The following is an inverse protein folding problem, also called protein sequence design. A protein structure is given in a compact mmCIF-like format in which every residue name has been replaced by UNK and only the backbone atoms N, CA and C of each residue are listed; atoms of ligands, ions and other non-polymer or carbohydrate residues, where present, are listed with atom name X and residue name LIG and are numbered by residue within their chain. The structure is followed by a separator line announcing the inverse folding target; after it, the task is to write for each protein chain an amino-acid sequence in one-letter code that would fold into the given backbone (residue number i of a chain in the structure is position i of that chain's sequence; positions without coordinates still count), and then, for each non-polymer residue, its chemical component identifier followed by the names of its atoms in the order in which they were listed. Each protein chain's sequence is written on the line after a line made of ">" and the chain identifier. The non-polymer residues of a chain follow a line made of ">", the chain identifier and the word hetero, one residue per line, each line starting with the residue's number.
data_IF_775790744152
#
_entry.id   IF_775790744152
#
_cell.length_a   1.000
_cell.length_b   1.000
_cell.length_c   1.000
_cell.angle_alpha   90.00
_cell.angle_beta   90.00
_cell.angle_gamma   90.00
#
_symmetry.space_group_name_H-M   'P 1'
#
loop_
_entity.id
_entity.type
_entity.pdbx_description
1 polymer ?
#
# COMPACT_ATOMS: atom_id res chain seq x y z
N UNK A 1 28.97 19.90 -41.64
CA UNK A 1 28.82 19.57 -40.25
C UNK A 1 28.50 17.90 -40.69
N UNK A 2 28.78 17.11 -40.30
CA UNK A 2 28.80 15.34 -39.70
C UNK A 2 27.48 15.17 -39.81
N UNK A 3 26.56 14.09 -40.15
CA UNK A 3 25.31 13.37 -40.21
C UNK A 3 25.62 12.43 -38.89
N UNK A 4 25.26 12.59 -37.69
CA UNK A 4 25.39 11.36 -37.18
C UNK A 4 24.01 10.59 -36.75
N UNK A 5 23.92 9.34 -36.79
CA UNK A 5 22.60 8.64 -36.72
C UNK A 5 22.45 8.19 -35.49
N UNK A 6 21.06 8.71 -35.28
CA UNK A 6 20.32 8.25 -33.69
C UNK A 6 19.58 6.98 -33.76
N UNK A 7 20.41 6.02 -33.20
CA UNK A 7 19.64 4.47 -33.08
C UNK A 7 19.03 4.76 -31.40
N UNK A 8 17.70 4.39 -31.28
CA UNK A 8 17.00 4.17 -30.13
C UNK A 8 16.84 3.00 -29.69
N UNK A 9 16.98 1.99 -30.10
CA UNK A 9 17.04 -0.07 -29.90
C UNK A 9 17.37 0.49 -27.89
N UNK A 10 18.08 1.16 -27.62
CA UNK A 10 18.20 0.61 -26.14
C UNK A 10 17.25 1.21 -25.08
N UNK A 11 16.76 2.53 -25.65
CA UNK A 11 15.90 2.72 -25.01
C UNK A 11 14.39 2.43 -24.92
N UNK A 12 13.86 1.58 -26.19
CA UNK A 12 13.10 1.01 -26.41
C UNK A 12 13.02 -0.50 -25.23
N UNK A 13 13.99 -1.09 -25.40
CA UNK A 13 13.99 -2.27 -24.82
C UNK A 13 14.33 -1.87 -23.15
N UNK A 14 14.83 -0.77 -22.55
CA UNK A 14 14.72 -0.38 -20.96
C UNK A 14 12.92 -0.33 -20.89
N UNK A 15 12.30 0.35 -21.59
CA UNK A 15 11.14 0.49 -21.68
C UNK A 15 10.24 -1.08 -21.67
N UNK A 16 10.29 -1.88 -22.46
CA UNK A 16 9.77 -3.35 -22.62
C UNK A 16 10.01 -4.36 -21.22
N UNK A 17 11.39 -4.10 -20.84
CA UNK A 17 11.60 -5.29 -19.70
C UNK A 17 10.54 -4.49 -18.56
N UNK A 18 10.23 -3.60 -18.16
CA UNK A 18 9.03 -2.46 -17.31
C UNK A 18 7.83 -3.41 -17.26
N UNK A 19 7.15 -2.88 -18.65
CA UNK A 19 5.69 -3.61 -19.51
C UNK A 19 6.08 -5.21 -19.40
N UNK A 20 6.78 -5.78 -19.29
CA UNK A 20 6.84 -7.38 -19.58
C UNK A 20 5.64 -7.73 -18.54
N UNK A 21 4.74 -8.76 -19.23
CA UNK A 21 3.59 -9.09 -18.53
C UNK A 21 2.36 -7.79 -18.92
N UNK A 22 2.51 -6.91 -19.54
CA UNK A 22 1.04 -6.25 -20.03
C UNK A 22 0.20 -7.14 -20.70
N UNK A 23 -0.98 -6.88 -20.84
CA UNK A 23 -2.03 -7.94 -21.60
C UNK A 23 -1.84 -7.17 -22.81
N UNK A 24 -1.81 -8.08 -24.24
CA UNK A 24 -2.18 -7.81 -25.55
C UNK A 24 -1.09 -7.00 -25.92
N UNK A 25 -1.36 -5.68 -26.73
CA UNK A 25 -0.89 -5.22 -27.49
C UNK A 25 -0.08 -4.30 -26.64
N UNK A 26 0.19 -3.74 -25.59
CA UNK A 26 0.53 -3.01 -24.19
C UNK A 26 2.13 -3.65 -24.22
N UNK A 27 2.10 -5.25 -24.19
CA UNK A 27 3.69 -5.64 -24.43
C UNK A 27 4.38 -5.92 -25.52
N UNK A 28 3.78 -5.50 -26.71
CA UNK A 28 4.32 -6.01 -27.97
C UNK A 28 4.80 -4.36 -28.93
N UNK A 29 3.70 -3.66 -29.40
CA UNK A 29 3.99 -2.27 -29.81
C UNK A 29 4.54 -1.25 -28.79
N UNK A 30 5.55 -0.14 -29.70
CA UNK A 30 6.18 0.52 -28.77
C UNK A 30 5.28 1.23 -27.96
N UNK A 31 4.39 2.40 -28.64
CA UNK A 31 3.57 3.38 -28.95
C UNK A 31 2.22 2.94 -27.78
N UNK A 32 1.93 2.10 -27.75
CA UNK A 32 1.31 1.34 -26.20
C UNK A 32 1.74 1.07 -25.57
N UNK A 33 3.24 0.46 -25.58
CA UNK A 33 3.65 -0.02 -24.22
C UNK A 33 3.97 1.10 -23.63
N UNK A 34 4.57 2.24 -24.44
CA UNK A 34 4.67 3.35 -24.01
C UNK A 34 4.10 4.48 -23.16
N UNK A 35 2.49 4.54 -23.69
CA UNK A 35 1.34 5.23 -23.16
C UNK A 35 1.16 4.47 -21.74
N UNK A 36 1.30 2.74 -20.98
CA UNK A 36 1.20 2.18 -20.37
C UNK A 36 2.14 2.51 -19.35
N UNK A 37 3.22 2.56 -19.97
CA UNK A 37 4.47 2.93 -19.10
C UNK A 37 4.24 3.74 -18.45
N UNK A 38 4.15 4.95 -18.86
CA UNK A 38 3.66 6.13 -18.10
C UNK A 38 2.96 6.24 -17.51
N UNK A 39 1.54 5.45 -17.61
CA UNK A 39 0.38 5.01 -16.67
C UNK A 39 0.69 4.61 -15.70
N UNK A 40 1.46 3.66 -15.81
CA UNK A 40 2.08 2.44 -14.29
C UNK A 40 2.55 3.40 -13.62
N UNK A 41 3.97 4.20 -13.97
CA UNK A 41 4.76 4.53 -13.49
C UNK A 41 4.10 6.00 -12.18
N UNK A 42 3.34 6.73 -12.98
CA UNK A 42 2.07 7.57 -12.12
C UNK A 42 1.47 6.75 -11.19
N UNK A 43 0.51 5.69 -11.22
CA UNK A 43 -0.36 5.07 -10.49
C UNK A 43 0.75 4.33 -9.46
N UNK A 44 2.13 3.67 -9.95
CA UNK A 44 2.88 3.57 -8.92
C UNK A 44 3.45 4.55 -7.64
N UNK A 45 3.33 5.35 -8.37
CA UNK A 45 3.71 7.03 -7.33
C UNK A 45 2.78 7.13 -5.95
N UNK A 46 1.56 7.19 -6.92
CA UNK A 46 0.11 7.63 -5.86
C UNK A 46 -0.36 6.10 -4.83
N UNK A 47 -0.16 5.02 -5.27
CA UNK A 47 0.31 3.82 -4.97
C UNK A 47 1.16 3.44 -3.67
N UNK A 48 2.43 4.23 -3.52
CA UNK A 48 3.34 3.92 -2.55
C UNK A 48 2.43 5.02 -1.68
N UNK A 49 2.03 6.23 -1.32
CA UNK A 49 1.19 7.53 -0.76
C UNK A 49 -0.01 6.19 0.04
N UNK A 50 -0.62 5.77 -1.08
CA UNK A 50 -2.12 5.06 -0.85
C UNK A 50 -2.01 4.42 0.66
N UNK A 51 -0.85 3.54 0.25
CA UNK A 51 -0.75 2.36 0.67
C UNK A 51 -0.16 2.67 2.40
N UNK A 52 0.16 3.74 2.66
CA UNK A 52 0.32 4.09 4.09
C UNK A 52 -1.23 3.94 4.80
N UNK A 53 -1.83 4.68 3.93
CA UNK A 53 -3.49 4.62 4.56
C UNK A 53 -3.97 3.76 4.77
N UNK A 54 -4.30 2.63 3.04
CA UNK A 54 -4.06 1.55 3.15
C UNK A 54 -4.47 0.38 4.47
N UNK A 55 -2.92 0.35 4.73
CA UNK A 55 -2.50 -0.48 6.03
C UNK A 55 -3.14 0.30 7.45
N UNK A 56 -3.41 1.70 7.70
CA UNK A 56 -3.63 2.30 8.86
C UNK A 56 -5.51 1.82 9.15
N UNK A 57 -5.66 1.72 7.38
CA UNK A 57 -7.03 1.41 7.53
C UNK A 57 -7.33 -0.39 8.12
N UNK A 58 -6.96 -0.48 7.45
CA UNK A 58 -6.70 -1.75 8.15
C UNK A 58 -6.50 -2.18 9.44
N UNK A 59 -5.34 -1.97 9.78
CA UNK A 59 -5.48 -1.49 11.55
C UNK A 59 -6.42 -1.53 12.29
N UNK A 60 -6.98 -0.27 12.14
CA UNK A 60 -8.06 0.34 12.44
C UNK A 60 -9.14 -0.59 12.23
N UNK A 61 -9.25 -1.53 11.29
CA UNK A 61 -10.92 -2.26 10.96
C UNK A 61 -10.20 -3.29 12.34
N UNK A 62 -9.09 -4.13 12.00
CA UNK A 62 -8.73 -4.95 13.00
C UNK A 62 -8.66 -4.59 14.56
N UNK A 63 -8.52 -3.96 14.97
CA UNK A 63 -9.15 -3.26 16.12
C UNK A 63 -10.07 -3.14 16.60
N UNK A 64 -11.21 -2.52 15.89
CA UNK A 64 -12.72 -2.39 16.28
C UNK A 64 -13.25 -3.55 16.17
N UNK A 65 -12.89 -4.62 15.01
CA UNK A 65 -13.40 -6.05 15.24
C UNK A 65 -13.11 -6.11 16.89
N UNK A 66 -12.23 -6.39 17.12
CA UNK A 66 -11.56 -6.95 18.67
C UNK A 66 -12.16 -6.09 19.94
N UNK A 67 -12.19 -5.12 19.94
CA UNK A 67 -12.85 -3.75 20.50
C UNK A 67 -14.30 -4.30 20.76
N UNK A 68 -15.12 -4.28 19.59
CA UNK A 68 -16.19 -4.71 18.94
C UNK A 68 -16.99 -6.37 19.86
N UNK A 69 -16.40 -6.92 19.69
CA UNK A 69 -15.82 -8.56 20.62
C UNK A 69 -16.00 -7.85 22.22
N UNK A 70 -15.12 -7.18 22.45
CA UNK A 70 -15.22 -7.12 24.21
C UNK A 70 -16.51 -5.99 24.51
N UNK A 71 -17.37 -5.87 23.65
CA UNK A 71 -18.78 -4.73 23.58
C UNK A 71 -18.24 -3.54 23.86
N UNK A 72 -16.91 -2.83 23.54
CA UNK A 72 -16.50 -1.26 23.33
C UNK A 72 -16.79 -0.84 22.09
N UNK A 73 -16.38 0.75 21.99
CA UNK A 73 -16.12 0.93 20.63
C UNK A 73 -14.53 1.38 20.37
N UNK A 74 -14.48 1.49 19.08
CA UNK A 74 -12.61 1.91 19.06
C UNK A 74 -12.46 3.64 19.30
N UNK A 75 -13.73 4.26 19.33
CA UNK A 75 -12.89 5.62 19.85
C UNK A 75 -13.04 5.77 21.22
N UNK A 76 -14.02 5.29 21.88
CA UNK A 76 -13.58 4.72 23.36
C UNK A 76 -12.46 4.54 23.64
N UNK A 77 -12.16 3.62 22.97
CA UNK A 77 -10.87 2.43 23.25
C UNK A 77 -9.44 3.02 22.85
N UNK A 78 -9.79 4.41 22.53
CA UNK A 78 -8.60 5.62 21.85
C UNK A 78 -8.32 6.64 22.61
N UNK A 79 -10.00 6.71 23.19
CA UNK A 79 -9.66 8.14 23.98
C UNK A 79 -8.94 7.68 25.83
N UNK A 80 -9.74 6.66 26.25
CA UNK A 80 -9.51 6.13 27.45
C UNK A 80 -8.52 5.64 27.69
N UNK A 81 -7.84 5.08 27.35
CA UNK A 81 -6.53 4.74 27.04
C UNK A 81 -4.75 5.06 26.67
N UNK A 82 -3.99 5.67 27.42
CA UNK A 82 -3.10 7.04 27.32
C UNK A 82 -1.74 6.01 26.78
N UNK A 83 -1.86 4.00 26.81
CA UNK A 83 -1.29 3.80 26.12
C UNK A 83 -1.11 4.03 24.33
N UNK A 84 -2.39 4.01 24.14
CA UNK A 84 -2.92 4.18 22.70
C UNK A 84 -2.47 5.25 22.39
N UNK A 85 -1.76 6.19 22.98
CA UNK A 85 -0.99 7.35 22.19
C UNK A 85 0.16 7.68 21.93
N UNK A 86 0.85 6.49 22.84
CA UNK A 86 2.59 5.93 22.70
C UNK A 86 2.60 5.05 22.00
N UNK A 87 1.89 4.10 21.47
CA UNK A 87 1.71 3.11 20.73
C UNK A 87 0.75 3.18 19.37
N UNK A 88 2.04 2.62 18.21
CA UNK A 88 1.30 2.86 16.63
C UNK A 88 0.37 2.04 16.71
N UNK A 89 -0.97 1.70 15.87
CA UNK A 89 -1.70 1.54 15.80
C UNK A 89 -1.18 -0.23 15.07
N UNK A 90 -0.13 -0.12 13.84
CA UNK A 90 0.41 -1.32 13.27
C UNK A 90 0.69 -2.34 14.74
N UNK A 91 1.09 -2.04 15.67
CA UNK A 91 1.58 -3.14 17.13
C UNK A 91 0.62 -3.38 17.73
N UNK A 92 -0.87 -1.87 17.87
CA UNK A 92 -1.51 -2.31 18.81
C UNK A 92 -2.48 -3.39 17.84
N UNK A 93 -2.63 -3.33 16.62
CA UNK A 93 -3.49 -4.32 15.68
C UNK A 93 -2.69 -5.41 15.57
N UNK A 94 -1.70 -5.71 16.23
CA UNK A 94 -0.55 -6.80 15.95
C UNK A 94 -0.46 -7.76 17.31
N UNK A 95 -0.78 -7.09 18.49
CA UNK A 95 -1.00 -7.66 19.64
C UNK A 95 -2.66 -8.32 19.77
N UNK A 96 -3.88 -7.46 19.38
CA UNK A 96 -4.77 -8.11 19.13
C UNK A 96 -4.76 -9.67 18.25
N UNK A 97 -4.00 -9.82 17.76
CA UNK A 97 -3.79 -11.49 16.56
C UNK A 97 -3.05 -12.24 17.64
N UNK A 98 -2.02 -11.77 18.02
CA UNK A 98 -0.92 -12.55 18.81
C UNK A 98 -1.38 -12.90 20.23
N UNK A 99 -1.93 -12.05 20.68
CA UNK A 99 -2.41 -12.16 22.21
C UNK A 99 -4.01 -11.62 22.67
N UNK A 100 -4.54 -12.45 22.17
CA UNK A 100 -6.13 -12.11 22.70
C UNK A 100 -6.11 -11.80 24.37
N UNK A 101 -5.69 -12.72 25.44
CA UNK A 101 -5.69 -12.21 26.75
C UNK A 101 -5.35 -11.10 27.78
N UNK A 102 -4.25 -10.65 26.37
CA UNK A 102 -3.30 -9.36 27.06
C UNK A 102 -4.45 -8.36 26.96
N UNK A 103 -4.89 -8.48 25.36
CA UNK A 103 -6.19 -7.04 25.23
C UNK A 103 -6.92 -6.62 25.93
N UNK A 104 -7.75 -8.51 26.35
CA UNK A 104 -8.71 -8.27 27.23
C UNK A 104 -8.61 -7.46 28.58
N UNK A 105 -7.28 -7.34 28.77
CA UNK A 105 -7.11 -6.66 30.40
C UNK A 105 -7.01 -5.46 30.14
N UNK A 106 -6.85 -4.98 28.88
CA UNK A 106 -6.91 -3.47 28.35
C UNK A 106 -8.52 -3.15 27.97
N UNK A 107 -9.66 -3.76 27.89
CA UNK A 107 -10.70 -3.55 27.66
C UNK A 107 -11.51 -2.88 28.72
N UNK A 108 -12.62 -1.76 28.71
CA UNK A 108 -13.44 -1.72 29.50
C UNK A 108 -14.27 -2.50 30.00
#
# INVERSE_FOLDING_TARGET
>A
MTRVKRSQNQRRQKKFKIVQGFRGASSILYKTANQQFCKALNNAFIDRRLRKRQYRNLWICRLNAKVRQLGGDYHSFLSKHPFSQKLNRKILAQLTLQDPPLFSVYSP
#
